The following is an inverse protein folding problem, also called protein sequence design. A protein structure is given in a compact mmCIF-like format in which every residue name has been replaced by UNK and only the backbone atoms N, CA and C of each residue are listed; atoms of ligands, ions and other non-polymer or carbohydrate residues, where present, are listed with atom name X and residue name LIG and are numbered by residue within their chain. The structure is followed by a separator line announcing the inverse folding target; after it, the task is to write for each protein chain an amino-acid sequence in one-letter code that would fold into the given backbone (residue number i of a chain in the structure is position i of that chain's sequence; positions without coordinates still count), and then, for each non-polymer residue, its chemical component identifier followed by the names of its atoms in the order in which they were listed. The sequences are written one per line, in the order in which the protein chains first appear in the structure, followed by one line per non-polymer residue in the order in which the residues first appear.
data_IF_239291015618
#
_entry.id   IF_239291015618
#
_cell.length_a   1.000
_cell.length_b   1.000
_cell.length_c   1.000
_cell.angle_alpha   90.00
_cell.angle_beta   90.00
_cell.angle_gamma   90.00
#
_symmetry.space_group_name_H-M   'P 1'
#
loop_
_entity.id
_entity.type
_entity.pdbx_description
1 polymer ?
#
# COMPACT_ATOMS: atom_id res chain seq x y z
N UNK A 1 -56.07 13.56 -19.11
CA UNK A 1 -53.65 12.83 -19.57
C UNK A 1 -53.61 13.26 -18.11
N UNK A 2 -54.26 12.16 -17.44
CA UNK A 2 -52.94 11.62 -16.09
C UNK A 2 -52.45 10.87 -16.31
N UNK A 3 -50.69 11.41 -16.48
CA UNK A 3 -49.62 10.53 -16.65
C UNK A 3 -49.24 10.02 -15.59
N UNK A 4 -49.14 8.97 -14.97
CA UNK A 4 -48.40 8.46 -13.66
C UNK A 4 -47.29 7.72 -13.71
N UNK A 5 -46.22 8.79 -13.35
CA UNK A 5 -44.96 7.77 -13.37
C UNK A 5 -44.80 7.15 -12.43
N UNK A 6 -44.16 6.13 -12.66
CA UNK A 6 -43.86 4.66 -11.47
C UNK A 6 -42.24 5.33 -11.38
N UNK A 7 -42.23 5.66 -9.97
CA UNK A 7 -41.05 5.40 -9.52
C UNK A 7 -40.27 3.81 -9.37
N UNK A 8 -39.36 3.56 -10.40
CA UNK A 8 -38.59 2.18 -9.23
C UNK A 8 -37.88 2.07 -8.41
N UNK A 9 -38.73 1.76 -7.18
CA UNK A 9 -37.88 1.10 -6.24
C UNK A 9 -36.57 0.28 -6.67
N UNK A 10 -35.95 1.15 -6.60
CA UNK A 10 -34.18 0.68 -6.32
C UNK A 10 -34.65 0.26 -5.15
N UNK A 11 -34.41 -1.05 -4.69
CA UNK A 11 -34.10 -1.89 -3.78
C UNK A 11 -32.53 -1.28 -3.01
N UNK A 12 -32.63 -0.44 -2.05
CA UNK A 12 -31.40 -0.11 -1.37
C UNK A 12 -31.28 -1.60 -1.11
N UNK A 13 -29.83 -2.21 -1.43
CA UNK A 13 -29.40 -3.38 -1.11
C UNK A 13 -28.75 -2.82 0.51
N UNK A 14 -28.66 -4.10 1.27
CA UNK A 14 -28.56 -3.44 2.39
C UNK A 14 -27.02 -3.14 2.52
N UNK A 15 -26.84 -2.23 3.29
CA UNK A 15 -24.96 -1.92 3.54
C UNK A 15 -23.85 -2.97 3.58
N UNK A 16 -23.56 -3.27 2.66
CA UNK A 16 -22.64 -4.26 2.70
C UNK A 16 -21.67 -3.63 3.64
N UNK A 17 -21.44 -4.65 5.00
CA UNK A 17 -20.06 -4.65 6.11
C UNK A 17 -18.45 -4.92 5.35
N UNK A 18 -18.46 -3.41 5.56
CA UNK A 18 -16.95 -2.88 4.89
C UNK A 18 -16.26 -2.61 6.51
N UNK A 19 -15.28 -3.49 6.53
CA UNK A 19 -14.26 -3.06 7.60
C UNK A 19 -13.13 -2.47 7.27
N UNK A 20 -12.45 -2.14 8.25
CA UNK A 20 -10.80 -2.25 7.86
C UNK A 20 -10.21 -3.19 9.13
N UNK A 21 -9.66 -4.35 8.33
CA UNK A 21 -9.09 -4.95 9.64
C UNK A 21 -8.23 -4.66 10.51
N UNK A 22 -7.90 -5.08 11.46
CA UNK A 22 -6.70 -4.79 12.72
C UNK A 22 -5.20 -5.64 12.68
N UNK A 23 -4.45 -4.48 12.94
CA UNK A 23 -3.25 -4.56 12.53
C UNK A 23 -2.55 -6.57 12.82
N UNK A 24 -2.94 -6.94 13.76
CA UNK A 24 -2.66 -8.30 14.53
C UNK A 24 -3.47 -9.48 13.35
N UNK A 25 -4.37 -9.14 12.42
CA UNK A 25 -5.08 -10.15 11.79
C UNK A 25 -4.12 -10.43 10.70
N UNK A 26 -4.64 -11.54 10.43
CA UNK A 26 -3.74 -12.51 9.28
C UNK A 26 -3.23 -11.44 8.02
N UNK A 27 -2.30 -11.25 7.42
CA UNK A 27 -1.55 -10.62 6.46
C UNK A 27 -0.94 -11.15 5.33
N UNK A 28 -1.46 -10.94 4.12
CA UNK A 28 -0.32 -11.51 2.81
C UNK A 28 0.72 -10.92 2.81
N UNK A 29 1.28 -9.99 2.97
CA UNK A 29 2.56 -9.06 2.91
C UNK A 29 2.61 -8.09 3.63
N UNK A 30 4.13 -7.36 3.65
CA UNK A 30 4.06 -6.70 4.39
C UNK A 30 4.84 -5.80 3.28
N UNK A 31 3.98 -4.39 2.94
CA UNK A 31 5.40 -3.66 2.08
C UNK A 31 6.02 -2.86 2.81
N UNK A 32 7.36 -3.00 2.21
CA UNK A 32 7.99 -2.04 2.69
C UNK A 32 8.28 -0.71 0.93
N UNK A 33 8.92 0.40 1.21
CA UNK A 33 9.49 1.11 -0.09
C UNK A 33 11.14 1.56 0.66
N UNK A 34 12.36 1.06 -0.26
CA UNK A 34 13.54 1.63 0.01
C UNK A 34 14.33 2.39 -0.45
N UNK A 35 14.82 2.63 0.31
CA UNK A 35 15.75 4.02 0.53
C UNK A 35 16.84 4.34 -0.63
N UNK A 36 16.96 5.39 -1.12
CA UNK A 36 18.35 5.60 -2.26
C UNK A 36 18.50 6.70 -2.22
N UNK A 37 19.33 7.32 -2.88
CA UNK A 37 20.07 8.77 -3.00
C UNK A 37 19.30 9.75 -3.33
N UNK A 38 17.80 9.30 -4.33
CA UNK A 38 16.87 10.57 -4.04
C UNK A 38 16.36 11.00 -3.24
N UNK A 39 16.05 9.88 -1.69
CA UNK A 39 15.46 10.17 -0.29
C UNK A 39 15.70 11.25 0.61
N UNK A 40 14.69 11.12 1.53
CA UNK A 40 15.62 11.99 3.03
C UNK A 40 16.63 11.12 3.39
N UNK A 41 16.57 10.29 3.04
CA UNK A 41 17.96 9.47 3.78
C UNK A 41 19.33 9.22 2.44
N UNK A 42 19.63 10.07 1.81
CA UNK A 42 20.39 10.27 0.86
C UNK A 42 21.82 10.55 1.74
N UNK A 43 21.96 11.60 2.49
CA UNK A 43 23.42 11.83 3.50
C UNK A 43 23.52 10.31 4.28
N UNK A 44 22.56 10.26 4.78
CA UNK A 44 23.10 9.28 5.79
C UNK A 44 22.72 7.59 5.10
N UNK A 45 22.74 7.25 3.79
CA UNK A 45 22.15 6.49 3.15
C UNK A 45 22.30 5.53 3.71
N UNK A 46 24.42 4.96 3.98
CA UNK A 46 25.25 3.80 4.36
C UNK A 46 24.61 3.25 5.67
N UNK A 47 23.74 4.15 6.44
CA UNK A 47 23.82 4.09 8.17
C UNK A 47 22.09 3.00 7.85
N UNK A 48 21.18 3.92 7.37
CA UNK A 48 19.73 3.10 7.15
C UNK A 48 19.57 2.46 6.24
N UNK A 49 20.14 1.78 5.48
CA UNK A 49 19.98 1.15 3.89
C UNK A 49 20.33 -0.63 4.88
N UNK A 50 21.19 -0.65 5.74
CA UNK A 50 21.56 -1.72 6.67
C UNK A 50 20.09 -2.11 7.39
N UNK A 51 19.43 -1.10 8.12
CA UNK A 51 18.41 -1.59 8.91
C UNK A 51 16.93 -1.41 8.11
N UNK A 52 17.00 -1.24 6.86
CA UNK A 52 15.93 -1.95 6.07
C UNK A 52 16.29 -3.70 4.90
N UNK A 53 17.53 -3.23 4.84
CA UNK A 53 17.69 -4.75 4.88
C UNK A 53 17.79 -5.63 5.53
N UNK A 54 17.93 -5.52 6.91
CA UNK A 54 17.65 -6.28 8.14
C UNK A 54 16.32 -6.73 8.36
N UNK A 55 15.29 -5.70 8.27
CA UNK A 55 13.72 -5.96 8.14
C UNK A 55 13.32 -6.44 7.33
N UNK A 56 13.81 -6.56 6.07
CA UNK A 56 13.31 -7.20 4.84
C UNK A 56 13.64 -8.64 5.42
N UNK A 57 14.78 -8.82 5.32
CA UNK A 57 15.47 -10.50 5.54
C UNK A 57 14.78 -10.47 7.02
N UNK A 58 14.42 -10.38 7.89
CA UNK A 58 13.66 -10.69 9.00
C UNK A 58 11.99 -11.15 9.06
N UNK A 59 11.73 -10.44 8.06
CA UNK A 59 10.00 -10.52 7.49
C UNK A 59 10.10 -11.34 6.65
N UNK A 60 11.25 -11.89 5.98
CA UNK A 60 10.91 -12.63 4.76
C UNK A 60 10.68 -14.10 5.38
N UNK A 61 10.94 -14.38 6.37
CA UNK A 61 11.16 -15.73 7.60
C UNK A 61 9.79 -15.92 7.75
N UNK A 62 9.33 -15.01 8.00
CA UNK A 62 7.81 -15.75 8.09
C UNK A 62 6.71 -15.07 7.47
N UNK A 63 6.79 -14.13 6.36
CA UNK A 63 5.80 -14.22 5.04
C UNK A 63 6.48 -12.90 4.02
N UNK A 64 5.54 -12.87 3.17
CA UNK A 64 5.92 -12.49 1.78
C UNK A 64 6.20 -10.61 2.31
N UNK A 65 7.81 -10.16 1.63
CA UNK A 65 7.66 -9.02 2.20
C UNK A 65 7.63 -8.21 0.57
N UNK A 66 6.47 -7.14 0.18
CA UNK A 66 6.69 -6.64 -0.98
C UNK A 66 7.39 -5.06 -0.97
N UNK A 67 8.65 -5.31 -1.66
CA UNK A 67 9.56 -4.22 -2.04
C UNK A 67 9.18 -3.50 -3.48
N UNK A 68 8.91 -1.78 -2.53
CA UNK A 68 9.33 -0.78 -3.72
C UNK A 68 10.55 -0.66 -3.56
N UNK A 69 11.34 -0.48 -4.76
CA UNK A 69 12.46 0.58 -4.96
C UNK A 69 12.79 0.31 -6.50
N UNK A 70 14.02 1.48 -6.30
CA UNK A 70 14.62 1.84 -7.77
C UNK A 70 14.83 1.15 -8.67
N UNK A 71 15.75 0.10 -8.34
CA UNK A 71 16.11 -0.81 -9.34
C UNK A 71 16.49 -2.44 -8.68
N UNK A 72 15.29 -3.48 -9.24
CA UNK A 72 15.18 -4.36 -8.77
C UNK A 72 16.29 -5.36 -8.41
N UNK A 73 17.05 -5.50 -9.55
CA UNK A 73 18.33 -6.37 -9.43
C UNK A 73 19.30 -6.15 -8.15
N UNK A 74 19.61 -4.51 -8.40
CA UNK A 74 20.61 -4.49 -7.20
C UNK A 74 19.81 -4.31 -5.77
N UNK A 75 18.81 -4.21 -5.61
CA UNK A 75 17.67 -4.21 -3.85
C UNK A 75 17.63 -5.96 -4.22
N UNK A 76 17.92 -6.75 -4.88
CA UNK A 76 17.97 -8.28 -4.40
C UNK A 76 19.50 -8.36 -4.27
N UNK A 77 19.97 -8.01 -4.61
CA UNK A 77 21.58 -8.15 -4.11
C UNK A 77 22.09 -7.91 -2.70
N UNK A 78 21.34 -6.93 -2.58
CA UNK A 78 21.67 -6.73 -1.14
C UNK A 78 21.12 -7.55 -0.34
N UNK A 79 19.45 -7.68 -0.31
CA UNK A 79 18.96 -9.07 0.61
C UNK A 79 19.62 -10.54 0.31
N UNK A 80 20.75 -10.60 0.70
CA UNK A 80 21.34 -12.30 0.31
C UNK A 80 20.99 -13.26 1.45
N UNK A 81 20.50 -12.29 2.68
CA UNK A 81 20.02 -13.49 3.58
C UNK A 81 18.58 -14.22 4.17
N UNK A 82 17.62 -12.85 2.92
CA UNK A 82 16.22 -13.53 3.03
C UNK A 82 15.70 -14.64 2.35
N UNK A 83 14.94 -14.76 2.91
CA UNK A 83 14.50 -15.84 1.89
C UNK A 83 13.39 -15.40 0.50
N UNK A 84 14.02 -15.95 -0.53
CA UNK A 84 14.21 -15.35 -1.81
C UNK A 84 12.84 -15.49 -2.46
N UNK A 85 11.99 -16.80 -2.17
CA UNK A 85 10.23 -17.20 -2.50
C UNK A 85 9.39 -16.14 -2.10
N UNK A 86 10.16 -15.66 -0.80
CA UNK A 86 8.98 -14.53 0.11
C UNK A 86 9.56 -12.95 -0.26
N UNK A 87 10.17 -12.53 -1.51
CA UNK A 87 10.63 -11.53 -1.63
C UNK A 87 9.85 -11.37 -2.96
N UNK A 88 9.11 -10.04 -2.99
CA UNK A 88 8.29 -9.29 -3.94
C UNK A 88 8.74 -7.78 -4.43
N UNK A 89 10.05 -7.85 -5.47
CA UNK A 89 10.64 -6.53 -5.56
C UNK A 89 9.87 -6.00 -6.83
N UNK A 90 9.39 -4.46 -6.78
CA UNK A 90 8.64 -3.66 -7.87
C UNK A 90 8.94 -2.52 -7.91
N UNK A 91 10.10 -2.53 -9.33
CA UNK A 91 10.58 -0.78 -9.73
C UNK A 91 9.24 0.03 -9.68
N UNK A 92 8.94 0.99 -8.95
CA UNK A 92 8.32 1.52 -8.97
C UNK A 92 8.97 3.10 -7.90
N UNK A 93 8.94 4.37 -8.63
CA UNK A 93 9.92 5.62 -8.27
C UNK A 93 9.01 5.90 -6.95
N UNK A 94 10.27 6.38 -5.78
CA UNK A 94 9.40 7.15 -4.82
C UNK A 94 10.26 8.51 -4.25
N UNK A 95 9.29 9.23 -3.76
CA UNK A 95 9.81 9.96 -3.31
C UNK A 95 11.05 10.27 -1.81
N UNK A 96 10.62 9.05 -0.87
CA UNK A 96 10.66 8.57 0.38
C UNK A 96 10.51 7.29 0.63
N UNK A 97 10.69 6.65 2.16
CA UNK A 97 10.46 5.48 2.78
C UNK A 97 8.84 5.41 2.87
N UNK A 98 8.28 5.99 3.32
CA UNK A 98 6.91 5.96 4.17
C UNK A 98 5.84 5.40 3.63
N UNK A 99 6.25 4.37 4.00
CA UNK A 99 4.94 3.45 3.28
C UNK A 99 3.77 3.11 4.17
N UNK A 100 3.36 3.29 4.78
CA UNK A 100 2.61 3.74 6.18
C UNK A 100 1.87 4.61 5.78
N UNK A 101 2.07 5.76 4.96
CA UNK A 101 1.86 6.55 4.77
C UNK A 101 0.71 6.77 3.50
N UNK A 102 1.54 6.42 2.63
CA UNK A 102 1.29 6.59 0.83
C UNK A 102 0.60 4.85 0.80
N UNK A 103 1.25 4.19 1.44
CA UNK A 103 0.91 2.84 0.58
C UNK A 103 -0.92 2.42 0.99
N UNK A 104 -1.49 1.25 -0.07
CA UNK A 104 -2.92 1.25 -0.49
C UNK A 104 -3.12 0.80 1.11
N UNK A 105 -4.32 1.44 1.53
CA UNK A 105 -5.34 0.76 2.81
C UNK A 105 -6.11 -0.77 2.14
N UNK A 106 -6.30 -1.98 2.98
CA UNK A 106 -7.15 -2.98 2.90
C UNK A 106 -8.09 -3.48 2.90
N UNK A 107 -9.11 -3.40 3.22
CA UNK A 107 -10.39 -3.14 4.12
C UNK A 107 -11.30 -4.75 3.03
N UNK A 108 -11.70 -5.11 4.03
CA UNK A 108 -12.60 -6.68 4.25
C UNK A 108 -14.09 -5.88 3.96
N UNK A 109 -14.30 -6.29 2.50
CA UNK A 109 -15.76 -6.25 2.25
C UNK A 109 -16.33 -7.81 2.31
N UNK A 110 -17.48 -8.31 3.17
CA UNK A 110 -18.17 -9.51 3.56
C UNK A 110 -18.82 -9.90 2.20
N UNK A 111 -19.24 -9.40 1.02
CA UNK A 111 -20.01 -9.51 -0.07
C UNK A 111 -19.11 -9.60 -1.09
N UNK A 112 -17.58 -8.79 -1.30
CA UNK A 112 -17.19 -9.00 -2.46
C UNK A 112 -15.51 -8.89 -2.27
N UNK A 113 -15.54 -9.58 -0.90
CA UNK A 113 -14.11 -9.96 -0.52
C UNK A 113 -12.95 -8.73 -0.49
N UNK A 114 -11.66 -8.80 -0.28
CA UNK A 114 -10.43 -7.62 0.03
C UNK A 114 -10.56 -6.89 -1.20
N UNK A 115 -10.31 -5.45 -0.56
CA UNK A 115 -10.06 -4.21 -1.96
C UNK A 115 -9.02 -3.79 -1.43
N UNK A 116 -8.61 -3.11 -2.09
CA UNK A 116 -6.73 -1.86 -1.60
C UNK A 116 -7.92 -0.53 -2.12
N UNK A 117 -8.02 0.68 -1.15
CA UNK A 117 -8.13 1.99 -1.54
C UNK A 117 -7.07 2.51 -1.58
N UNK A 118 -6.89 3.65 -2.57
CA UNK A 118 -5.91 4.25 -3.00
C UNK A 118 -6.15 5.51 -2.68
N UNK A 119 -5.91 6.06 -1.56
CA UNK A 119 -6.27 7.34 -0.80
C UNK A 119 -5.37 8.49 -1.82
N UNK A 120 -5.12 9.53 -1.99
CA UNK A 120 -4.26 10.86 -2.27
C UNK A 120 -3.05 10.88 -1.00
N UNK A 121 -2.21 10.69 -1.51
CA UNK A 121 -0.91 11.10 -0.22
C UNK A 121 -0.63 12.56 -0.94
N UNK A 122 -0.46 13.51 -0.14
CA UNK A 122 0.17 14.75 -0.90
C UNK A 122 1.56 15.29 0.34
N UNK A 123 2.32 14.52 1.05
CA UNK A 123 3.32 14.77 1.75
C UNK A 123 2.85 15.39 2.88
N UNK A 124 2.08 15.20 4.01
CA UNK A 124 1.31 15.61 4.66
C UNK A 124 1.35 16.76 5.38
N UNK A 125 0.51 17.20 3.99
CA UNK A 125 -0.28 18.61 4.10
C UNK A 125 0.84 19.21 2.75
N UNK A 126 1.30 19.05 1.96
CA UNK A 126 2.37 19.91 1.06
C UNK A 126 3.32 20.37 1.67
N UNK A 127 3.61 19.32 3.00
CA UNK A 127 5.29 19.82 3.56
C UNK A 127 6.40 19.15 2.64
N UNK A 128 6.10 18.28 2.03
CA UNK A 128 7.35 17.42 1.43
C UNK A 128 6.49 16.92 0.02
N UNK A 129 7.69 16.82 -0.97
CA UNK A 129 7.65 16.42 -2.82
C UNK A 129 6.37 14.67 -2.45
N UNK A 130 5.86 14.43 -2.76
CA UNK A 130 4.54 13.22 -2.53
C UNK A 130 4.25 13.28 -3.88
N UNK A 131 5.04 13.41 -4.92
CA UNK A 131 4.22 12.99 -6.58
C UNK A 131 4.36 12.21 -7.06
N UNK A 132 5.46 11.38 -6.93
CA UNK A 132 6.00 10.10 -7.15
C UNK A 132 5.14 9.12 -6.13
N UNK A 133 5.50 9.30 -4.41
CA UNK A 133 4.61 8.16 -3.27
C UNK A 133 3.45 7.67 -3.73
N UNK A 134 2.59 8.98 -4.23
CA UNK A 134 1.04 9.31 -4.10
C UNK A 134 0.99 8.13 -5.33
N UNK A 135 1.70 7.85 -6.46
CA UNK A 135 1.51 7.05 -7.31
C UNK A 135 2.04 5.31 -7.22
N UNK A 136 2.61 5.27 -6.07
CA UNK A 136 3.14 3.90 -5.96
C UNK A 136 1.69 2.86 -5.93
N UNK A 137 0.74 2.94 -5.38
CA UNK A 137 -0.21 2.03 -5.32
C UNK A 137 -0.61 1.56 -6.85
N UNK A 138 -1.01 2.67 -7.06
CA UNK A 138 -1.71 2.75 -8.67
C UNK A 138 -0.46 1.80 -9.74
N UNK A 139 1.06 2.27 -9.56
CA UNK A 139 2.38 1.57 -10.13
C UNK A 139 2.22 -0.02 -10.15
N UNK A 140 1.82 -0.53 -8.62
CA UNK A 140 1.57 -1.91 -7.71
C UNK A 140 0.74 -2.23 -8.26
N UNK A 141 -0.65 -1.57 -8.56
CA UNK A 141 -1.93 -2.28 -9.18
C UNK A 141 -1.86 -2.22 -10.82
N UNK A 142 -1.22 -1.85 -11.54
CA UNK A 142 -0.77 -1.86 -12.86
C UNK A 142 0.13 -3.13 -13.00
N UNK A 143 1.24 -3.13 -12.47
CA UNK A 143 1.99 -4.51 -12.28
C UNK A 143 1.35 -5.63 -11.92
N UNK A 144 0.17 -5.48 -11.60
CA UNK A 144 -0.34 -6.38 -11.35
C UNK A 144 -0.63 -7.86 -9.76
N UNK A 145 0.25 -7.02 -8.91
CA UNK A 145 0.58 -7.19 -7.72
C UNK A 145 -0.48 -7.62 -6.60
N UNK A 146 -1.49 -6.68 -6.87
CA UNK A 146 -3.03 -7.01 -5.87
C UNK A 146 -3.65 -8.45 -6.74
N UNK A 147 -3.74 -8.86 -5.83
CA UNK A 147 -5.08 -9.93 -5.70
C UNK A 147 -6.70 -9.59 -5.55
N UNK A 148 -6.37 -8.14 -5.42
CA UNK A 148 -8.00 -7.24 -4.79
C UNK A 148 -8.00 -6.16 -6.22
N UNK A 149 -9.26 -6.02 -5.95
CA UNK A 149 -9.38 -4.83 -7.46
C UNK A 149 -8.98 -3.01 -6.08
N UNK A 150 -8.07 -2.37 -6.75
CA UNK A 150 -8.06 -1.29 -6.39
C UNK A 150 -9.42 -0.02 -6.76
N UNK A 151 -9.50 0.38 -5.86
CA UNK A 151 -11.06 1.36 -5.96
C UNK A 151 -10.25 3.11 -5.19
N UNK A 152 -10.17 4.08 -6.01
CA UNK A 152 -9.70 5.10 -5.94
C UNK A 152 -10.35 6.07 -4.95
N UNK A 153 -9.87 6.50 -3.45
CA UNK A 153 -10.57 7.75 -2.89
C UNK A 153 -10.43 8.66 -3.29
N UNK A 154 -11.67 9.42 -3.18
CA UNK A 154 -11.42 10.89 -3.80
C UNK A 154 -10.81 11.83 -2.63
N UNK A 155 -9.85 11.43 -1.43
CA UNK A 155 -9.54 12.25 -0.44
C UNK A 155 -8.05 12.03 -0.23
N UNK A 156 -7.64 12.99 0.33
CA UNK A 156 -6.83 13.08 0.90
C UNK A 156 -5.97 12.32 2.24
N UNK A 157 -6.02 11.33 2.44
CA UNK A 157 -5.98 10.53 3.65
C UNK A 157 -4.57 9.55 3.59
N UNK A 158 -3.94 10.17 4.72
CA UNK A 158 -2.09 8.73 4.89
C UNK A 158 -2.75 7.80 5.81
N UNK A 159 -2.34 6.35 5.85
CA UNK A 159 -2.23 5.40 6.54
C UNK A 159 -2.23 5.30 7.83
N UNK A 160 -1.18 6.29 8.05
CA UNK A 160 -0.42 6.54 9.88
C UNK A 160 -2.13 6.92 10.28
N UNK A 161 -2.60 8.05 10.18
CA UNK A 161 -4.03 8.94 10.64
C UNK A 161 -5.38 7.78 10.88
N UNK A 162 -4.91 6.36 10.65
CA UNK A 162 -6.08 5.58 10.99
C UNK A 162 -5.37 4.37 11.57
N UNK A 163 -6.17 3.79 12.81
CA UNK A 163 -6.37 2.48 13.56
C UNK A 163 -7.40 2.16 13.30
N UNK A 164 -7.47 0.81 13.92
CA UNK A 164 -8.49 -0.03 13.91
C UNK A 164 -8.52 -0.84 15.11
N UNK A 165 -9.85 -1.92 15.18
CA UNK A 165 -9.52 -2.87 16.37
C UNK A 165 -10.29 -3.72 15.27
N UNK A 166 -10.46 -4.04 14.27
CA UNK A 166 -10.82 -4.76 13.52
C UNK A 166 -13.07 -4.88 13.06
N UNK A 167 -13.63 -3.93 13.73
CA UNK A 167 -14.63 -4.52 13.87
C UNK A 167 -15.41 -3.32 13.37
#
# INVERSE_FOLDING_TARGET
CSTTFALKNDKMSAPTSRRLPAEWEPQSAVQLTFPHDGTDWAEVLDEVLPCFIEIAETISRYQQVLIVCHEASATRALLKNAVQANLILVECNSNDTWARDHGGITILDETNGPKVLDFMFNGWGLKFPADKDNLITACLAAKGVFNAPVEHGGIVLEGGALESDGQ
#
